data_IF_256721349678
#
_entry.id   IF_256721349678
#
_cell.length_a   1.000
_cell.length_b   1.000
_cell.length_c   1.000
_cell.angle_alpha   90.00
_cell.angle_beta   90.00
_cell.angle_gamma   90.00
#
_symmetry.space_group_name_H-M   'P 1'
#
loop_
_entity.id
_entity.type
_entity.pdbx_description
1 polymer ?
#
# COMPACT_ATOMS: atom_id res chain seq x y z
N UNK A 1 -4.44 -27.54 -4.16
CA UNK A 1 -4.30 -26.37 -4.32
C UNK A 1 -3.31 -25.69 -5.06
N UNK A 2 -2.40 -25.89 -6.04
CA UNK A 2 -1.87 -25.07 -6.98
C UNK A 2 -2.90 -25.08 -8.33
N UNK A 3 -3.77 -26.43 -9.04
CA UNK A 3 -4.55 -25.96 -9.83
C UNK A 3 -5.52 -25.04 -9.57
N UNK A 4 -5.88 -24.90 -8.95
CA UNK A 4 -7.14 -23.54 -8.81
C UNK A 4 -6.73 -22.55 -9.49
N UNK A 5 -5.46 -21.99 -9.02
CA UNK A 5 -5.20 -20.73 -9.33
C UNK A 5 -4.70 -20.74 -11.01
N UNK A 6 -4.07 -21.40 -11.62
CA UNK A 6 -4.31 -21.51 -12.72
C UNK A 6 -5.63 -21.51 -13.50
N UNK A 7 -6.24 -22.03 -12.95
CA UNK A 7 -8.05 -22.67 -13.29
C UNK A 7 -8.32 -21.04 -13.47
N UNK A 8 -8.07 -20.16 -12.17
CA UNK A 8 -8.66 -18.95 -12.11
C UNK A 8 -7.84 -17.80 -13.17
N UNK A 9 -6.55 -17.95 -13.60
CA UNK A 9 -6.18 -17.34 -14.57
C UNK A 9 -6.36 -17.60 -15.76
N UNK A 10 -6.44 -18.75 -16.09
CA UNK A 10 -6.85 -19.40 -17.40
C UNK A 10 -8.30 -18.85 -17.57
N UNK A 11 -9.25 -19.11 -16.52
CA UNK A 11 -10.61 -18.38 -16.82
C UNK A 11 -10.59 -17.27 -17.13
N UNK A 12 -9.71 -16.04 -16.27
CA UNK A 12 -9.99 -14.95 -16.88
C UNK A 12 -9.29 -14.33 -18.22
N UNK A 13 -8.42 -14.74 -18.37
CA UNK A 13 -7.77 -14.92 -20.36
C UNK A 13 -8.44 -15.61 -20.67
N UNK A 14 -9.37 -16.70 -20.71
CA UNK A 14 -10.21 -17.12 -21.67
C UNK A 14 -11.62 -16.25 -21.89
N UNK A 15 -12.02 -15.43 -20.97
CA UNK A 15 -13.21 -14.84 -20.79
C UNK A 15 -12.48 -13.34 -21.60
N UNK A 16 -11.62 -13.38 -22.12
CA UNK A 16 -10.86 -12.27 -22.75
C UNK A 16 -10.84 -12.31 -24.25
N UNK A 17 -11.10 -14.13 -24.80
CA UNK A 17 -11.01 -14.50 -25.95
C UNK A 17 -12.93 -14.54 -27.15
N UNK A 18 -13.82 -14.13 -25.90
CA UNK A 18 -15.20 -14.22 -26.52
C UNK A 18 -15.53 -13.01 -25.69
N UNK A 19 -16.02 -11.70 -25.22
CA UNK A 19 -16.72 -10.92 -25.10
C UNK A 19 -16.90 -10.12 -26.50
N UNK A 20 -17.26 -10.40 -27.68
CA UNK A 20 -18.38 -9.51 -28.42
C UNK A 20 -19.13 -8.51 -27.85
N UNK A 21 -18.78 -7.74 -27.07
CA UNK A 21 -19.66 -6.98 -26.72
C UNK A 21 -20.14 -5.58 -27.50
N UNK A 22 -21.15 -6.20 -28.29
CA UNK A 22 -22.04 -5.17 -29.08
C UNK A 22 -21.53 -3.60 -28.71
N UNK A 23 -21.49 -2.65 -28.76
CA UNK A 23 -21.33 -1.27 -28.49
C UNK A 23 -22.26 -0.51 -29.43
N UNK A 24 -22.73 -1.17 -30.66
CA UNK A 24 -23.55 -0.05 -31.68
C UNK A 24 -24.10 0.67 -31.07
N UNK A 25 -25.00 0.99 -29.70
CA UNK A 25 -25.12 2.14 -29.21
C UNK A 25 -24.63 3.29 -29.19
N UNK A 26 -24.25 3.89 -30.19
CA UNK A 26 -23.89 5.33 -30.27
C UNK A 26 -24.63 6.22 -29.15
N UNK A 27 -24.27 6.41 -28.37
CA UNK A 27 -24.41 8.15 -27.93
C UNK A 27 -23.40 9.23 -28.03
N UNK A 28 -23.53 10.12 -28.84
CA UNK A 28 -22.91 10.88 -29.55
C UNK A 28 -21.33 10.99 -28.33
N UNK A 29 -20.36 11.19 -29.52
CA UNK A 29 -18.82 11.67 -28.67
C UNK A 29 -18.10 10.53 -28.88
N UNK A 30 -17.25 10.63 -29.82
CA UNK A 30 -16.55 9.09 -30.62
C UNK A 30 -15.23 9.07 -29.53
N UNK A 31 -15.29 8.61 -28.25
CA UNK A 31 -14.68 8.43 -27.43
C UNK A 31 -13.65 7.13 -28.14
N UNK A 32 -12.61 7.40 -29.21
CA UNK A 32 -11.55 6.49 -29.65
C UNK A 32 -10.67 5.71 -28.00
N UNK A 33 -11.29 4.11 -28.65
CA UNK A 33 -10.53 3.64 -27.07
C UNK A 33 -8.72 3.94 -26.98
N UNK A 34 -8.36 4.91 -25.68
CA UNK A 34 -7.08 5.07 -25.95
C UNK A 34 -6.45 3.39 -25.17
N UNK A 35 -5.59 3.89 -25.19
CA UNK A 35 -4.40 2.93 -25.13
C UNK A 35 -4.72 2.45 -23.44
N UNK A 36 -4.72 0.94 -23.85
CA UNK A 36 -5.34 0.38 -22.65
C UNK A 36 -3.56 -0.65 -21.42
N UNK A 37 -3.38 -0.37 -20.81
CA UNK A 37 -2.20 -1.15 -20.16
C UNK A 37 -2.69 -2.52 -19.15
N UNK A 38 -1.63 -3.35 -19.37
CA UNK A 38 -1.91 -4.58 -18.27
C UNK A 38 -0.38 -4.89 -17.53
N UNK A 39 -0.35 -4.74 -16.41
CA UNK A 39 0.50 -4.98 -15.62
C UNK A 39 0.41 -6.12 -14.73
N UNK A 40 1.54 -6.52 -14.52
CA UNK A 40 1.89 -7.78 -13.28
C UNK A 40 3.10 -7.62 -12.29
N UNK A 41 2.61 -7.57 -11.10
CA UNK A 41 3.89 -7.22 -10.61
C UNK A 41 3.99 -7.81 -9.25
N UNK A 42 5.46 -8.19 -8.46
CA UNK A 42 4.99 -8.82 -7.18
C UNK A 42 5.94 -8.42 -6.63
N UNK A 43 5.56 -8.61 -4.81
CA UNK A 43 6.12 -7.46 -4.09
C UNK A 43 6.77 -8.51 -2.60
N UNK A 44 7.82 -7.99 -2.31
CA UNK A 44 8.12 -9.20 -1.28
C UNK A 44 8.13 -8.11 0.54
N UNK A 45 7.60 -8.45 1.06
CA UNK A 45 7.96 -7.17 2.46
C UNK A 45 8.42 -8.18 3.36
N UNK A 46 9.65 -7.90 4.34
CA UNK A 46 10.08 -7.63 4.89
C UNK A 46 9.58 -6.85 6.50
N UNK A 47 8.95 -7.19 7.51
CA UNK A 47 8.37 -6.49 8.68
C UNK A 47 9.29 -6.65 10.00
N UNK A 48 9.75 -6.16 10.54
CA UNK A 48 10.28 -6.08 12.28
C UNK A 48 10.01 -5.14 13.25
N UNK A 49 9.56 -5.61 14.22
CA UNK A 49 9.45 -4.32 15.30
C UNK A 49 10.15 -5.04 16.23
N UNK A 50 10.51 -3.96 17.00
CA UNK A 50 11.33 -4.34 18.59
C UNK A 50 10.04 -3.19 19.70
N UNK A 51 9.60 -3.88 19.99
CA UNK A 51 8.46 -3.22 21.22
C UNK A 51 8.30 -4.14 22.17
N UNK A 52 7.10 -3.72 23.66
CA UNK A 52 6.75 -4.62 24.16
C UNK A 52 5.75 -5.73 23.43
N UNK A 53 5.63 -6.91 24.45
CA UNK A 53 4.82 -8.01 23.55
C UNK A 53 3.42 -7.98 23.03
N UNK A 54 2.67 -7.01 23.83
CA UNK A 54 1.04 -6.74 23.49
C UNK A 54 1.02 -5.54 22.09
N UNK A 55 2.04 -4.94 22.16
CA UNK A 55 1.64 -3.53 20.85
C UNK A 55 2.00 -4.32 19.68
N UNK A 56 2.98 -5.72 19.80
CA UNK A 56 3.26 -5.95 18.08
C UNK A 56 2.05 -7.00 17.28
N UNK A 57 1.06 -7.56 17.93
CA UNK A 57 -0.45 -7.81 16.73
C UNK A 57 -0.32 -6.78 16.29
N UNK A 58 -0.97 -5.84 16.90
CA UNK A 58 -2.31 -4.60 16.47
C UNK A 58 -0.81 -3.87 15.49
N UNK A 59 0.03 -3.23 15.77
CA UNK A 59 1.25 -2.69 14.62
C UNK A 59 1.30 -3.08 13.65
N UNK A 60 1.67 -4.94 13.66
CA UNK A 60 1.62 -5.94 12.51
C UNK A 60 0.52 -5.74 11.92
N UNK A 61 -0.37 -5.52 12.09
CA UNK A 61 -1.86 -5.61 11.61
C UNK A 61 -1.83 -3.76 10.70
N UNK A 62 -1.85 -3.10 11.57
CA UNK A 62 -1.86 -1.84 10.72
C UNK A 62 -0.43 -1.33 10.11
N UNK A 63 0.54 -2.45 9.72
CA UNK A 63 1.70 -1.91 8.71
C UNK A 63 1.28 -2.65 7.98
N UNK A 64 0.80 -3.86 7.82
CA UNK A 64 -0.09 -4.67 6.88
C UNK A 64 -0.82 -4.24 6.02
N UNK A 65 -1.75 -3.64 6.86
CA UNK A 65 -2.98 -2.76 5.81
C UNK A 65 -2.44 -1.55 5.21
N UNK A 66 -1.48 -0.67 6.14
CA UNK A 66 -0.96 0.32 5.76
C UNK A 66 0.00 -0.02 4.34
N UNK A 67 0.35 -1.13 4.14
CA UNK A 67 1.56 -1.36 3.31
C UNK A 67 0.74 -2.01 1.87
N UNK A 68 -0.55 -2.38 1.95
CA UNK A 68 -1.54 -2.21 1.03
C UNK A 68 -2.07 -1.27 -0.14
N UNK A 69 -1.73 -0.21 0.92
CA UNK A 69 -2.01 1.31 0.71
C UNK A 69 -0.37 2.10 -0.04
N UNK A 70 0.81 1.90 0.54
CA UNK A 70 1.99 1.73 0.18
C UNK A 70 2.06 1.50 -1.35
N UNK A 71 1.99 0.00 -1.40
CA UNK A 71 1.98 -0.82 -2.70
C UNK A 71 0.95 0.28 -3.76
N UNK A 72 -0.42 0.44 -3.24
CA UNK A 72 -1.12 1.26 -4.51
C UNK A 72 -0.53 2.15 -4.74
N UNK A 73 0.11 3.41 -3.66
CA UNK A 73 0.98 4.69 -4.15
C UNK A 73 1.85 4.30 -4.82
N UNK A 74 3.05 3.37 -4.92
CA UNK A 74 3.89 2.92 -5.90
C UNK A 74 3.72 2.57 -7.18
N UNK A 75 2.44 2.17 -7.21
CA UNK A 75 2.29 1.59 -9.02
C UNK A 75 1.48 2.90 -9.50
N UNK A 76 0.67 3.92 -8.97
CA UNK A 76 0.33 4.62 -9.00
C UNK A 76 1.74 5.94 -9.63
N UNK A 77 2.61 5.81 -8.84
CA UNK A 77 3.42 6.96 -8.76
C UNK A 77 4.75 6.41 -10.32
N UNK A 78 4.58 4.73 -10.22
CA UNK A 78 5.25 4.37 -11.43
C UNK A 78 4.32 3.78 -12.68
N UNK A 79 3.80 4.45 -12.76
CA UNK A 79 2.36 4.36 -13.77
C UNK A 79 2.58 5.07 -15.27
N UNK A 80 2.77 4.41 -16.05
CA UNK A 80 2.47 5.20 -17.79
C UNK A 80 1.24 5.81 -17.93
N UNK A 81 1.13 6.75 -17.71
CA UNK A 81 -0.18 7.80 -17.33
C UNK A 81 -0.38 8.04 -19.02
N UNK A 82 -0.09 8.10 -20.15
CA UNK A 82 -0.35 8.40 -21.49
C UNK A 82 -1.46 7.29 -22.02
N UNK A 83 -1.61 6.14 -21.05
CA UNK A 83 -2.37 5.24 -21.03
C UNK A 83 -3.57 5.62 -20.33
N UNK A 84 -4.90 5.61 -20.79
CA UNK A 84 -6.10 5.92 -20.24
C UNK A 84 -7.16 4.48 -19.22
N UNK A 85 -6.41 3.68 -19.54
CA UNK A 85 -6.72 2.63 -18.87
C UNK A 85 -5.69 1.48 -18.28
N UNK A 86 -5.96 1.35 -16.84
CA UNK A 86 -4.57 0.43 -16.06
C UNK A 86 -5.25 -0.77 -15.87
N UNK A 87 -4.60 -1.95 -16.01
CA UNK A 87 -5.17 -3.01 -15.20
C UNK A 87 -4.14 -3.47 -14.72
N UNK A 88 -3.85 -3.78 -13.19
CA UNK A 88 -2.57 -4.45 -12.80
C UNK A 88 -2.98 -5.25 -11.73
N UNK A 89 -2.12 -6.18 -11.91
CA UNK A 89 -2.60 -8.19 -11.02
C UNK A 89 -1.37 -7.88 -10.30
N UNK A 90 -1.06 -7.81 -9.04
CA UNK A 90 -0.36 -7.95 -8.03
C UNK A 90 -0.23 -9.30 -7.35
N UNK A 91 0.79 -9.69 -6.96
CA UNK A 91 1.03 -10.76 -5.70
C UNK A 91 2.04 -9.93 -4.64
N UNK A 92 1.81 -9.83 -3.56
CA UNK A 92 2.73 -9.79 -2.55
C UNK A 92 2.40 -10.59 -1.27
N UNK A 93 3.97 -11.20 -1.14
CA UNK A 93 4.33 -11.61 0.32
C UNK A 93 4.87 -10.67 1.48
N UNK A 94 3.54 -10.37 2.34
CA UNK A 94 4.20 -9.85 3.51
C UNK A 94 4.68 -10.75 4.82
N UNK A 95 5.51 -10.68 5.02
CA UNK A 95 6.63 -11.20 6.33
C UNK A 95 7.18 -10.62 7.45
N UNK A 96 6.86 -10.66 8.86
CA UNK A 96 7.15 -10.52 10.05
C UNK A 96 7.76 -11.67 10.69
N UNK A 97 8.04 -11.92 11.82
CA UNK A 97 8.39 -12.98 12.83
C UNK A 97 7.09 -13.46 13.63
N UNK A 98 5.77 -12.95 13.74
CA UNK A 98 4.64 -13.53 13.95
C UNK A 98 3.69 -13.71 13.09
N UNK A 99 3.89 -13.08 11.84
CA UNK A 99 2.74 -13.20 10.86
C UNK A 99 3.72 -13.12 9.43
N UNK A 100 2.37 -13.52 8.37
CA UNK A 100 2.83 -13.87 7.26
C UNK A 100 1.61 -13.62 6.67
N UNK A 101 1.67 -13.11 5.22
CA UNK A 101 0.50 -13.11 4.17
C UNK A 101 0.91 -13.22 2.91
N UNK A 102 -0.08 -13.99 2.39
CA UNK A 102 -0.10 -13.47 0.79
C UNK A 102 -1.14 -12.77 0.13
N UNK A 103 -0.63 -11.58 -0.61
CA UNK A 103 -1.98 -11.03 -1.04
C UNK A 103 -2.09 -10.92 -2.31
N UNK A 104 -3.39 -10.89 -3.05
CA UNK A 104 -3.28 -10.88 -4.12
C UNK A 104 -3.99 -10.10 -4.52
N UNK A 105 -3.69 -8.60 -5.62
CA UNK A 105 -4.50 -7.85 -5.59
C UNK A 105 -4.61 -7.04 -7.35
N UNK A 106 -6.13 -6.52 -7.61
CA UNK A 106 -6.58 -6.22 -8.98
C UNK A 106 -6.83 -4.51 -8.47
N UNK A 107 -6.13 -3.83 -9.64
CA UNK A 107 -5.98 -2.50 -9.42
C UNK A 107 -6.84 -1.97 -10.77
N UNK A 108 -8.13 -1.54 -11.11
CA UNK A 108 -8.48 -0.81 -12.22
C UNK A 108 -8.51 0.33 -12.25
N UNK A 109 -7.76 1.32 -13.29
CA UNK A 109 -7.80 3.02 -13.04
C UNK A 109 -8.29 3.71 -14.31
N UNK A 110 -8.42 4.49 -14.29
CA UNK A 110 -8.93 5.39 -15.51
C UNK A 110 -8.28 6.76 -15.27
N UNK A 111 -7.49 7.24 -16.29
CA UNK A 111 -7.05 8.29 -16.21
C UNK A 111 -8.19 9.66 -17.10
N UNK A 112 -8.27 10.55 -16.17
CA UNK A 112 -9.19 11.59 -16.42
C UNK A 112 -8.63 12.80 -17.69
N UNK A 113 -7.13 12.52 -17.32
CA UNK A 113 -6.49 13.50 -18.37
C UNK A 113 -4.58 12.93 -17.52
N UNK A 114 -3.75 13.57 -18.82
CA UNK A 114 -2.23 12.71 -18.04
C UNK A 114 -1.78 13.22 -17.32
N UNK A 115 -2.43 14.03 -16.15
CA UNK A 115 -1.81 14.08 -14.84
C UNK A 115 -2.63 13.34 -13.46
N UNK A 116 -3.63 12.72 -13.93
CA UNK A 116 -4.73 12.30 -12.76
C UNK A 116 -5.45 11.07 -13.53
N UNK A 117 -5.26 10.19 -12.28
CA UNK A 117 -6.01 8.66 -12.22
C UNK A 117 -6.84 8.67 -10.96
N UNK A 118 -8.29 7.97 -11.16
CA UNK A 118 -9.00 7.78 -10.35
C UNK A 118 -9.57 6.25 -10.43
N UNK A 119 -9.80 5.62 -9.46
CA UNK A 119 -9.98 3.51 -9.61
C UNK A 119 -10.49 3.12 -8.40
N UNK A 120 -10.43 1.62 -8.53
CA UNK A 120 -10.46 0.73 -7.59
C UNK A 120 -9.90 -0.09 -7.77
N UNK A 121 -9.08 -0.44 -5.74
CA UNK A 121 -8.31 -1.66 -6.13
C UNK A 121 -8.77 -2.51 -4.75
N UNK A 122 -8.72 -4.23 -5.47
CA UNK A 122 -9.19 -5.17 -4.75
C UNK A 122 -8.08 -6.16 -3.88
N UNK A 123 -8.28 -6.17 -3.35
CA UNK A 123 -6.89 -7.16 -2.39
C UNK A 123 -7.39 -8.32 -1.97
N UNK A 124 -7.08 -9.81 -1.94
CA UNK A 124 -7.35 -10.68 -1.30
C UNK A 124 -6.05 -11.29 -0.64
N UNK A 125 -6.17 -11.81 0.99
CA UNK A 125 -5.54 -11.81 1.49
C UNK A 125 -5.24 -12.84 2.37
N UNK A 126 -4.57 -13.63 2.40
CA UNK A 126 -4.59 -15.58 3.23
C UNK A 126 -3.20 -14.76 4.23
N UNK A 127 -3.64 -15.08 5.11
CA UNK A 127 -2.53 -14.96 6.75
C UNK A 127 -2.59 -16.02 7.35
N UNK A 128 -1.27 -16.21 8.23
CA UNK A 128 -1.28 -16.64 8.99
C UNK A 128 -0.06 -16.39 10.33
N UNK A 129 -0.89 -16.21 11.21
CA UNK A 129 0.09 -16.06 12.77
C UNK A 129 0.94 -17.47 12.89
N UNK A 130 2.09 -16.43 13.32
CA UNK A 130 3.11 -18.46 13.31
C UNK A 130 3.02 -18.97 14.59
N UNK A 131 2.63 -18.32 15.88
CA UNK A 131 2.65 -18.43 17.57
C UNK A 131 1.50 -19.24 17.77
N UNK A 132 0.37 -18.58 17.25
CA UNK A 132 -0.90 -19.05 17.91
C UNK A 132 -1.81 -20.34 16.80
N UNK A 133 -1.22 -20.55 15.27
CA UNK A 133 -1.66 -21.10 14.29
C UNK A 133 -2.54 -20.29 13.47
N UNK A 134 -3.25 -19.47 14.57
CA UNK A 134 -4.48 -19.15 13.51
C UNK A 134 -4.54 -17.93 12.13
N UNK A 135 -5.33 -18.85 11.42
CA UNK A 135 -5.41 -18.53 10.07
C UNK A 135 -6.10 -17.13 9.46
N UNK A 136 -5.79 -16.41 8.57
CA UNK A 136 -6.33 -15.83 8.35
C UNK A 136 -6.94 -15.56 7.03
N UNK A 137 -8.18 -14.77 6.80
CA UNK A 137 -8.03 -14.52 5.35
C UNK A 137 -9.12 -13.27 5.54
N UNK A 138 -9.01 -12.56 4.28
CA UNK A 138 -9.14 -10.98 4.52
C UNK A 138 -9.56 -10.56 2.84
N UNK A 139 -10.11 -9.39 2.70
CA UNK A 139 -10.24 -8.35 1.67
C UNK A 139 -10.60 -7.42 1.92
N UNK A 140 -9.87 -6.52 0.92
CA UNK A 140 -9.65 -5.28 1.18
C UNK A 140 -10.01 -4.27 -0.29
N UNK A 141 -10.98 -3.32 0.16
CA UNK A 141 -11.32 -2.91 -1.16
C UNK A 141 -11.20 -1.26 -0.99
N UNK A 142 -10.32 -0.50 -1.85
CA UNK A 142 -10.17 1.02 -1.57
C UNK A 142 -10.62 1.24 -2.95
N UNK A 143 -11.29 2.68 -2.87
CA UNK A 143 -11.35 3.82 -3.97
C UNK A 143 -9.94 4.47 -3.90
N UNK A 144 -9.16 5.25 -5.05
CA UNK A 144 -8.56 6.10 -5.16
C UNK A 144 -8.73 7.44 -6.25
N UNK A 145 -7.77 8.27 -5.71
CA UNK A 145 -7.71 9.56 -6.62
C UNK A 145 -6.31 9.89 -6.67
N UNK A 146 -5.17 9.53 -7.48
CA UNK A 146 -4.17 10.35 -7.80
C UNK A 146 -3.98 11.14 -9.05
N UNK A 147 -3.41 12.30 -8.40
CA UNK A 147 -3.25 13.55 -9.18
C UNK A 147 -1.58 13.99 -9.08
N UNK A 148 -0.51 13.57 -10.15
CA UNK A 148 0.80 14.12 -10.17
C UNK A 148 1.23 15.04 -11.26
N UNK A 149 1.08 16.03 -10.70
CA UNK A 149 1.42 17.31 -11.42
C UNK A 149 3.02 17.76 -11.10
N UNK A 150 3.46 18.57 -12.22
CA UNK A 150 5.27 18.69 -12.10
C UNK A 150 5.58 19.53 -10.69
N UNK A 151 4.43 20.17 -10.17
CA UNK A 151 5.05 20.76 -9.06
C UNK A 151 4.48 20.31 -7.52
N UNK A 152 3.51 19.01 -7.75
CA UNK A 152 3.20 18.68 -6.95
C UNK A 152 2.11 17.41 -6.86
N UNK A 153 2.11 16.70 -6.02
CA UNK A 153 1.56 15.49 -6.26
C UNK A 153 0.48 14.47 -4.99
N UNK A 154 -0.15 14.33 -5.41
CA UNK A 154 -1.72 14.35 -3.99
C UNK A 154 -2.06 12.43 -4.56
N UNK A 155 -2.27 11.66 -3.67
CA UNK A 155 -3.34 10.83 -3.72
C UNK A 155 -3.82 10.54 -2.40
N UNK A 156 -5.35 10.05 -2.53
CA UNK A 156 -6.41 10.23 -1.53
C UNK A 156 -6.92 8.17 -1.63
N UNK A 157 -6.73 8.01 -0.89
CA UNK A 157 -7.25 6.29 -0.51
C UNK A 157 -8.34 6.26 -0.07
N UNK A 158 -9.95 6.18 0.35
CA UNK A 158 -10.44 5.53 1.13
C UNK A 158 -10.44 4.34 1.03
N UNK A 159 -10.52 3.59 2.15
CA UNK A 159 -10.60 1.94 1.60
C UNK A 159 -11.21 1.26 3.00
N UNK A 160 -12.01 -0.08 2.36
CA UNK A 160 -12.51 -0.63 3.59
C UNK A 160 -12.08 -2.16 3.66
N UNK A 161 -12.31 -2.67 4.83
CA UNK A 161 -12.06 -4.23 4.54
C UNK A 161 -12.12 -5.16 5.84
N UNK A 162 -12.09 -6.89 5.90
CA UNK A 162 -12.52 -7.41 6.65
C UNK A 162 -11.94 -8.60 6.55
N UNK A 163 -11.70 -9.08 7.82
CA UNK A 163 -10.83 -10.17 8.53
C UNK A 163 -11.52 -11.27 8.81
N UNK A 164 -11.40 -12.68 8.20
CA UNK A 164 -11.77 -13.74 9.19
C UNK A 164 -10.81 -14.73 9.68
N UNK A 165 -10.43 -14.59 11.24
CA UNK A 165 -9.30 -15.54 12.11
C UNK A 165 -9.99 -16.81 12.17
N UNK A 166 -9.25 -17.88 11.68
CA UNK A 166 -9.67 -19.12 12.47
C UNK A 166 -8.49 -20.15 13.46
N UNK A 167 -8.81 -20.19 14.40
CA UNK A 167 -7.76 -21.02 15.35
C UNK A 167 -8.37 -22.79 14.62
N UNK A 168 -6.62 -23.22 14.21
CA UNK A 168 -6.93 -24.47 13.48
C UNK A 168 -7.80 -25.92 14.28
N UNK A 169 -7.65 -25.72 15.73
CA UNK A 169 -8.46 -26.36 16.66
C UNK A 169 -9.78 -26.63 17.03
N UNK A 170 -10.20 -25.18 16.77
CA UNK A 170 -12.06 -24.81 17.00
C UNK A 170 -12.39 -24.02 16.04
N UNK A 171 -13.67 -24.55 15.99
CA UNK A 171 -14.51 -23.89 14.97
C UNK A 171 -14.95 -22.24 15.16
N UNK A 172 -14.48 -22.20 16.10
CA UNK A 172 -14.48 -20.15 16.38
C UNK A 172 -13.64 -19.16 15.10
N UNK A 173 -14.74 -18.86 14.43
CA UNK A 173 -14.32 -17.74 13.49
C UNK A 173 -14.56 -16.89 14.07
N UNK A 174 -13.57 -15.96 14.82
CA UNK A 174 -13.39 -14.13 14.49
C UNK A 174 -13.48 -13.38 13.31
N UNK A 175 -14.26 -12.39 13.83
CA UNK A 175 -14.19 -11.14 12.62
C UNK A 175 -14.05 -10.28 13.27
N UNK A 176 -13.01 -9.46 11.40
CA UNK A 176 -12.60 -8.16 12.03
C UNK A 176 -13.34 -7.17 10.69
N UNK A 177 -13.84 -6.19 11.00
CA UNK A 177 -14.20 -5.11 9.73
C UNK A 177 -13.10 -4.07 10.32
N UNK A 178 -12.66 -3.56 8.88
CA UNK A 178 -12.13 -2.06 9.46
C UNK A 178 -12.11 -0.84 8.22
N UNK A 179 -11.98 0.40 8.40
CA UNK A 179 -12.00 0.86 7.55
C UNK A 179 -10.98 2.31 7.74
N UNK A 180 -10.81 3.00 6.60
CA UNK A 180 -9.93 3.90 6.69
C UNK A 180 -9.68 4.73 5.63
N UNK A 181 -8.90 6.15 5.75
CA UNK A 181 -8.43 6.64 4.61
C UNK A 181 -7.16 7.26 4.92
N UNK A 182 -6.40 6.82 3.80
CA UNK A 182 -5.06 7.72 3.61
C UNK A 182 -4.63 8.60 2.50
N UNK A 183 -3.79 9.54 3.06
CA UNK A 183 -3.81 10.37 1.87
C UNK A 183 -2.11 11.04 2.14
N UNK A 184 -1.52 11.26 0.44
CA UNK A 184 -0.32 11.65 0.69
C UNK A 184 -0.11 12.69 -0.09
N UNK A 185 0.51 14.11 0.05
CA UNK A 185 1.01 14.91 -0.64
C UNK A 185 2.19 15.24 -0.57
N UNK A 186 2.94 15.51 -1.79
CA UNK A 186 3.79 15.82 -1.48
C UNK A 186 4.22 17.16 -2.65
N UNK A 187 4.81 17.93 -2.47
CA UNK A 187 5.54 19.49 -3.49
C UNK A 187 6.71 19.89 -3.51
N UNK A 188 7.32 20.10 -4.69
CA UNK A 188 9.10 20.22 -4.91
C UNK A 188 9.05 21.76 -4.42
N UNK A 189 10.17 21.62 -3.52
CA UNK A 189 10.67 22.96 -3.00
C UNK A 189 11.06 23.68 -4.44
N UNK A 190 11.13 24.78 -4.62
CA UNK A 190 11.24 26.06 -5.90
C UNK A 190 13.10 26.26 -5.50
N UNK A 191 13.95 25.75 -6.73
CA UNK A 191 15.40 25.72 -7.06
C UNK A 191 15.75 27.40 -6.61
N UNK A 192 15.19 28.13 -6.03
CA UNK A 192 15.39 29.47 -5.57
C UNK A 192 16.17 29.65 -4.28
N UNK A 193 15.34 28.45 -3.35
CA UNK A 193 15.59 28.09 -1.90
C UNK A 193 16.77 26.94 -1.82
N UNK A 194 17.39 26.46 -2.46
CA UNK A 194 18.33 25.43 -3.05
C UNK A 194 19.95 25.42 -3.48
N UNK A 195 19.88 26.58 -3.43
CA UNK A 195 21.74 26.82 -4.15
C UNK A 195 22.66 25.25 -4.10
N UNK A 196 22.54 25.35 -5.48
CA UNK A 196 23.60 24.10 -5.16
C UNK A 196 23.49 22.39 -5.27
N UNK A 197 21.90 22.03 -5.54
CA UNK A 197 22.22 20.41 -5.05
C UNK A 197 21.50 20.19 -6.50
N UNK A 198 22.43 20.10 -7.79
CA UNK A 198 22.26 19.85 -8.77
C UNK A 198 21.95 18.07 -9.25
N UNK A 199 21.71 17.31 -7.82
CA UNK A 199 21.88 15.96 -8.36
C UNK A 199 20.44 15.38 -6.90
N UNK A 200 19.87 16.24 -6.55
CA UNK A 200 18.65 16.40 -5.58
C UNK A 200 17.39 17.06 -5.93
N UNK A 201 16.36 16.44 -6.29
CA UNK A 201 15.11 17.36 -6.48
C UNK A 201 14.32 17.00 -4.99
N UNK A 202 14.46 18.24 -4.32
CA UNK A 202 13.96 18.06 -2.95
C UNK A 202 12.27 18.31 -2.73
N UNK A 203 11.52 17.86 -2.00
CA UNK A 203 9.97 18.16 -2.24
C UNK A 203 10.02 18.11 -0.49
N UNK A 204 9.05 18.61 -0.21
CA UNK A 204 7.79 18.69 0.93
C UNK A 204 7.34 17.36 0.81
N UNK A 205 6.40 16.90 1.95
CA UNK A 205 5.77 15.70 2.10
C UNK A 205 4.72 15.50 3.42
N UNK A 206 3.48 15.17 3.18
CA UNK A 206 2.62 14.62 4.47
C UNK A 206 1.85 13.71 3.72
N UNK A 207 2.27 12.69 4.99
CA UNK A 207 1.40 11.15 4.87
C UNK A 207 0.55 10.95 5.84
N UNK A 208 -0.43 10.53 5.84
CA UNK A 208 -1.08 10.31 6.26
C UNK A 208 -2.30 9.32 6.74
N UNK A 209 -2.84 8.41 7.85
CA UNK A 209 -3.68 7.50 7.28
C UNK A 209 -4.26 7.06 8.62
N UNK A 210 -6.02 7.31 8.38
CA UNK A 210 -6.27 7.21 9.41
C UNK A 210 -7.14 5.72 9.16
N UNK A 211 -7.13 4.78 10.26
CA UNK A 211 -7.39 3.42 10.32
C UNK A 211 -8.46 3.21 11.80
N UNK A 212 -9.58 2.63 11.73
CA UNK A 212 -10.48 2.09 13.08
C UNK A 212 -10.03 0.55 12.23
N UNK A 213 -10.02 -0.35 13.47
CA UNK A 213 -9.98 -1.79 12.95
C UNK A 213 -11.28 -2.34 14.56
N UNK A 214 -12.47 -2.99 14.31
CA UNK A 214 -13.66 -3.40 14.69
C UNK A 214 -13.18 -4.56 14.76
N UNK A 215 -12.52 -5.25 16.06
CA UNK A 215 -12.42 -6.74 16.05
C UNK A 215 -13.75 -7.59 17.07
N UNK A 216 -14.47 -8.57 16.58
CA UNK A 216 -15.43 -8.89 17.44
C UNK A 216 -15.58 -10.42 16.66
N UNK A 217 -15.92 -10.73 18.35
CA UNK A 217 -15.76 -12.20 19.35
C UNK A 217 -16.89 -12.74 19.10
N UNK A 218 -17.37 -13.77 18.47
CA UNK A 218 -19.03 -14.65 18.69
C UNK A 218 -18.95 -15.13 20.05
N UNK A 219 -17.77 -15.57 20.64
CA UNK A 219 -18.22 -16.22 22.26
C UNK A 219 -18.11 -15.13 23.69
N UNK A 220 -17.65 -14.04 23.51
CA UNK A 220 -17.66 -13.27 24.81
C UNK A 220 -17.86 -11.82 23.96
N UNK A 221 -18.83 -11.00 24.64
CA UNK A 221 -19.41 -9.95 23.93
C UNK A 221 -18.20 -8.72 24.19
N UNK A 222 -17.39 -9.16 25.63
CA UNK A 222 -16.41 -8.44 26.45
C UNK A 222 -14.79 -8.65 25.80
N UNK A 223 -14.41 -9.50 24.71
CA UNK A 223 -13.65 -9.65 23.58
C UNK A 223 -14.13 -9.04 22.29
N UNK A 224 -14.98 -7.90 22.34
CA UNK A 224 -15.15 -7.10 21.28
C UNK A 224 -14.51 -5.43 21.40
N UNK A 225 -13.73 -4.90 20.78
CA UNK A 225 -12.36 -4.18 20.54
C UNK A 225 -12.92 -3.48 19.71
N UNK A 226 -11.88 -2.11 19.67
CA UNK A 226 -12.89 -1.35 18.82
C UNK A 226 -11.07 -0.64 18.79
N UNK A 227 -9.99 -0.31 17.44
CA UNK A 227 -8.95 0.25 17.84
C UNK A 227 -8.94 1.41 16.79
N UNK A 228 -8.29 2.57 17.28
CA UNK A 228 -7.77 3.50 16.20
C UNK A 228 -6.45 3.86 16.07
N UNK A 229 -6.02 3.90 14.85
CA UNK A 229 -5.00 4.99 14.61
C UNK A 229 -5.06 6.28 14.14
N UNK A 230 -4.85 7.37 14.15
CA UNK A 230 -4.47 8.41 13.43
C UNK A 230 -2.90 8.67 13.59
N UNK A 231 -2.07 8.64 12.08
CA UNK A 231 -0.98 8.59 12.12
C UNK A 231 -0.68 9.78 10.91
N UNK A 232 -0.01 10.50 11.27
CA UNK A 232 0.65 11.57 10.04
C UNK A 232 2.24 11.27 10.08
N UNK A 233 2.62 11.79 8.73
CA UNK A 233 4.13 11.88 8.85
C UNK A 233 4.67 13.55 8.25
N UNK A 234 5.24 14.57 8.41
CA UNK A 234 5.86 15.53 8.17
C UNK A 234 7.15 15.22 7.23
N UNK A 235 7.64 15.52 6.17
CA UNK A 235 9.20 15.48 6.11
C UNK A 235 9.14 16.10 4.87
N UNK A 236 10.85 15.52 4.77
CA UNK A 236 11.27 16.06 3.28
C UNK A 236 11.63 15.08 2.22
N UNK A 237 11.45 14.95 1.14
CA UNK A 237 11.90 13.54 0.17
C UNK A 237 13.17 14.45 -0.41
N UNK A 238 13.96 13.99 -1.04
CA UNK A 238 14.99 14.32 -2.08
C UNK A 238 15.24 12.91 -3.37
N UNK A 239 15.07 13.40 -4.70
CA UNK A 239 15.16 12.20 -5.70
C UNK A 239 15.92 13.09 -6.23
N UNK A 240 16.64 11.72 -7.15
CA UNK A 240 17.81 11.43 -8.11
C UNK A 240 17.36 10.48 -9.10
N UNK A 241 17.75 11.06 -10.37
CA UNK A 241 17.58 10.41 -11.11
C UNK A 241 18.66 10.64 -12.07
N UNK A 242 18.87 9.04 -12.60
CA UNK A 242 20.25 8.85 -13.58
C UNK A 242 19.88 7.93 -14.90
N UNK A 243 19.84 8.50 -15.84
CA UNK A 243 19.98 7.54 -17.04
C UNK A 243 21.23 6.96 -17.97
N UNK A 244 20.76 5.73 -18.35
CA UNK A 244 21.94 4.92 -19.05
C UNK A 244 21.53 4.50 -19.86
N UNK A 245 21.30 4.54 -21.48
CA UNK A 245 20.77 4.06 -22.15
C UNK A 245 19.30 4.17 -21.88
N UNK A 246 18.99 3.09 -21.84
CA UNK A 246 17.24 2.43 -21.59
C UNK A 246 16.88 2.22 -20.13
N UNK A 247 17.99 2.78 -19.37
CA UNK A 247 17.71 2.45 -18.18
C UNK A 247 17.17 3.88 -17.44
N UNK A 248 16.20 4.41 -16.69
CA UNK A 248 16.63 5.16 -15.84
C UNK A 248 16.51 4.65 -14.53
N UNK A 249 16.96 5.07 -13.90
CA UNK A 249 17.15 4.73 -12.46
C UNK A 249 17.29 5.94 -11.61
N UNK A 250 16.22 5.58 -10.66
CA UNK A 250 15.53 6.53 -9.52
C UNK A 250 15.61 6.56 -8.46
N UNK A 251 16.99 7.07 -7.45
CA UNK A 251 16.40 7.15 -5.53
C UNK A 251 16.31 8.18 -4.97
N UNK A 252 15.52 8.05 -4.45
CA UNK A 252 14.70 8.84 -3.09
C UNK A 252 15.23 8.31 -1.70
N UNK A 253 15.46 9.50 -1.18
CA UNK A 253 15.65 9.93 0.48
C UNK A 253 14.63 10.15 0.92
N UNK A 254 14.25 10.08 1.79
CA UNK A 254 13.40 10.39 2.99
C UNK A 254 13.30 10.86 3.97
N UNK A 255 12.95 11.64 4.55
CA UNK A 255 13.17 12.01 6.25
C UNK A 255 11.97 12.45 6.88
N UNK A 256 11.37 12.19 7.87
CA UNK A 256 10.06 13.13 8.43
C UNK A 256 9.94 12.50 9.93
N UNK A 257 9.25 13.75 10.55
CA UNK A 257 8.52 13.54 11.88
C UNK A 257 7.07 12.92 11.79
N UNK A 258 6.46 11.87 12.64
CA UNK A 258 5.73 10.97 12.28
C UNK A 258 4.96 11.12 13.87
N UNK A 259 4.18 11.61 13.63
CA UNK A 259 3.09 11.58 15.12
C UNK A 259 1.73 10.57 15.38
N UNK A 260 1.48 9.69 16.07
CA UNK A 260 0.14 9.52 16.14
C UNK A 260 -1.08 9.84 17.06
N UNK A 261 -1.70 10.08 16.46
CA UNK A 261 -2.67 11.38 17.22
C UNK A 261 -3.74 10.58 18.56
N UNK A 262 -3.78 9.25 17.54
CA UNK A 262 -5.06 8.52 18.48
C UNK A 262 -4.68 7.70 19.59
N UNK A 263 -3.30 7.19 20.07
CA UNK A 263 -2.61 6.60 20.91
C UNK A 263 -3.27 5.60 21.55
N UNK A 264 -3.92 6.62 23.08
CA UNK A 264 -5.50 5.78 23.64
C UNK A 264 -6.23 5.31 23.06
N UNK A 265 -6.37 5.41 21.87
CA UNK A 265 -7.34 4.58 21.30
C UNK A 265 -6.64 3.48 20.63
N UNK A 266 -5.49 3.56 20.28
CA UNK A 266 -4.67 2.24 19.47
C UNK A 266 -4.72 0.90 19.94
N UNK A 267 -5.28 1.18 21.54
CA UNK A 267 -5.02 -0.33 22.02
C UNK A 267 -6.05 -0.43 23.50
N UNK A 268 -7.24 0.21 22.89
CA UNK A 268 -8.42 0.42 23.73
C UNK A 268 -8.55 -0.74 24.43
N UNK A 269 -8.28 -1.77 24.92
CA UNK A 269 -8.42 -3.07 25.60
C UNK A 269 -7.32 -3.20 26.22
N UNK A 270 -6.50 -2.41 26.37
CA UNK A 270 -4.93 -2.84 27.28
C UNK A 270 -4.79 -1.41 28.22
N UNK A 271 -4.38 -1.65 29.43
CA UNK A 271 -4.01 -0.34 30.25
C UNK A 271 -2.58 -0.22 29.66
N UNK A 272 -2.50 -0.04 28.41
CA UNK A 272 -0.89 0.82 27.84
C UNK A 272 -1.06 2.00 28.13
N UNK A 273 -0.47 2.56 28.93
CA UNK A 273 -0.06 4.00 28.56
C UNK A 273 0.26 4.21 27.17
N UNK A 274 -0.29 5.75 27.42
CA UNK A 274 0.16 6.85 25.60
C UNK A 274 1.74 6.22 25.90
N UNK A 275 2.41 5.62 24.36
CA UNK A 275 3.26 5.59 24.22
C UNK A 275 3.64 5.37 23.31
N UNK A 276 5.24 5.45 21.97
CA UNK A 276 5.31 5.92 20.61
C UNK A 276 4.48 6.46 20.02
N UNK A 277 4.27 8.05 20.40
CA UNK A 277 3.57 9.17 20.12
C UNK A 277 4.19 10.30 19.00
N UNK A 278 5.35 10.07 19.43
CA UNK A 278 6.32 10.58 18.24
C UNK A 278 7.25 9.82 17.64
N UNK A 279 7.71 9.49 16.45
CA UNK A 279 8.65 8.92 15.87
C UNK A 279 9.24 9.76 14.90
N UNK A 280 10.67 9.08 14.12
CA UNK A 280 11.31 9.89 13.36
C UNK A 280 11.45 8.41 12.47
N UNK A 281 11.51 9.10 11.21
CA UNK A 281 11.24 7.72 9.95
C UNK A 281 12.37 8.38 8.75
N UNK A 282 13.13 7.15 8.20
CA UNK A 282 14.31 7.47 7.65
C UNK A 282 13.80 6.45 6.51
N UNK A 283 13.79 6.63 4.86
CA UNK A 283 13.30 5.87 3.82
C UNK A 283 14.43 5.99 2.86
N UNK A 284 15.28 4.82 2.46
CA UNK A 284 15.73 4.79 1.12
C UNK A 284 15.20 4.05 -0.25
N UNK A 285 15.08 4.45 -1.10
CA UNK A 285 13.85 3.90 -2.20
C UNK A 285 14.63 3.70 -3.41
N UNK A 286 14.83 2.81 -4.53
CA UNK A 286 15.31 2.66 -5.39
C UNK A 286 14.97 2.14 -6.32
N UNK A 287 14.17 2.83 -7.69
CA UNK A 287 13.68 2.20 -9.01
C UNK A 287 14.89 2.64 -10.28
N UNK A 288 14.34 1.07 -10.48
CA UNK A 288 14.97 0.60 -11.48
C UNK A 288 14.51 0.40 -12.89
N UNK A 289 14.07 1.09 -13.70
CA UNK A 289 12.49 1.40 -15.29
C UNK A 289 13.59 1.01 -16.13
N UNK A 290 13.39 -0.51 -17.06
CA UNK A 290 14.36 -0.55 -17.91
C UNK A 290 13.04 -0.64 -19.86
N UNK A 291 13.56 -0.10 -20.16
CA UNK A 291 12.51 0.20 -21.90
C UNK A 291 11.12 0.49 -21.49
N UNK A 292 10.66 1.27 -20.20
CA UNK A 292 9.31 1.37 -19.90
C UNK A 292 8.77 0.44 -19.22
N UNK A 293 8.78 -1.28 -19.75
CA UNK A 293 8.09 -2.49 -19.62
C UNK A 293 8.49 -2.93 -18.61
N UNK A 294 9.87 -2.90 -17.76
CA UNK A 294 10.39 -3.45 -16.14
C UNK A 294 10.68 -2.72 -15.22
N UNK A 295 9.56 -2.59 -14.48
CA UNK A 295 10.27 -1.60 -13.22
C UNK A 295 10.66 -2.97 -11.95
N UNK A 296 12.15 -2.97 -12.28
CA UNK A 296 12.11 -3.16 -10.08
C UNK A 296 12.89 -2.31 -9.12
N UNK A 297 12.23 -2.75 -7.93
CA UNK A 297 12.74 -1.49 -6.89
C UNK A 297 12.88 -2.24 -5.64
N UNK A 298 13.48 -1.40 -5.06
CA UNK A 298 13.96 -1.80 -3.84
C UNK A 298 13.40 -0.41 -2.79
N UNK A 299 13.30 -0.98 -1.28
CA UNK A 299 12.69 0.16 -1.05
C UNK A 299 13.66 -0.39 1.02
N UNK A 300 14.05 0.49 1.85
CA UNK A 300 14.17 0.38 3.33
C UNK A 300 13.82 1.63 4.17
N UNK A 301 12.86 1.35 5.08
CA UNK A 301 11.93 2.53 6.23
C UNK A 301 12.39 1.86 7.19
N UNK A 302 13.21 3.24 8.19
CA UNK A 302 12.95 3.09 9.52
C UNK A 302 11.94 3.43 10.07
N UNK A 303 11.62 3.30 11.10
CA UNK A 303 10.94 4.26 12.08
C UNK A 303 11.23 4.00 13.43
N UNK A 304 11.88 5.09 14.29
CA UNK A 304 12.31 4.77 15.70
C UNK A 304 11.89 6.15 16.47
N UNK A 305 11.05 5.21 17.92
CA UNK A 305 10.23 6.38 18.84
C UNK A 305 11.31 7.25 19.27
N UNK A 306 10.90 8.45 19.51
CA UNK A 306 11.56 9.94 20.61
C UNK A 306 11.29 9.03 22.22
N UNK A 307 10.26 8.29 21.96
CA UNK A 307 9.78 8.12 23.56
C UNK A 307 9.90 6.79 24.30
N UNK A 308 9.97 6.04 23.51
CA UNK A 308 10.57 4.46 23.54
C UNK A 308 11.77 4.04 23.10
N UNK A 309 11.84 2.49 23.29
CA UNK A 309 13.03 1.70 22.77
C UNK A 309 12.02 1.41 21.57
N UNK A 310 10.93 1.48 20.76
CA UNK A 310 10.49 1.61 19.71
C UNK A 310 10.87 1.68 18.76
N UNK A 311 11.27 0.04 18.13
CA UNK A 311 11.86 0.42 16.59
C UNK A 311 11.14 -0.48 15.56
N UNK A 312 10.66 -0.01 14.57
CA UNK A 312 10.47 -0.77 13.51
C UNK A 312 11.06 -0.32 12.04
N UNK A 313 11.12 -1.49 11.32
CA UNK A 313 12.08 -1.56 10.13
C UNK A 313 11.23 -2.38 8.77
N UNK A 314 11.46 -1.88 7.52
CA UNK A 314 10.55 -2.44 6.54
C UNK A 314 11.15 -2.32 5.29
N UNK A 315 11.67 -3.83 5.14
CA UNK A 315 12.41 -3.78 3.31
C UNK A 315 11.09 -4.56 2.95
N UNK A 316 11.64 -3.60 1.49
CA UNK A 316 10.69 -4.07 0.23
C UNK A 316 11.55 -4.02 -1.08
N UNK A 317 11.10 -5.40 -1.77
CA UNK A 317 11.28 -5.65 -2.25
C UNK A 317 10.61 -6.37 -3.73
N UNK A 318 10.51 -5.48 -4.91
CA UNK A 318 9.34 -5.84 -6.13
C UNK A 318 10.02 -5.56 -7.39
N UNK A 319 9.14 -6.46 -8.48
CA UNK A 319 8.75 -6.58 -9.90
C UNK A 319 7.98 -6.45 -10.33
N UNK A 320 8.05 -5.70 -11.06
CA UNK A 320 6.44 -5.46 -12.21
C UNK A 320 6.82 -5.41 -13.98
N UNK A 321 6.41 -5.66 -14.58
CA UNK A 321 6.21 -6.20 -16.27
C UNK A 321 4.95 -5.51 -16.49
N UNK A 322 5.01 -4.57 -17.56
CA UNK A 322 4.03 -3.86 -18.02
C UNK A 322 3.92 -4.37 -19.47
N UNK A 323 2.81 -4.03 -19.95
CA UNK A 323 2.08 -4.50 -21.51
C UNK A 323 1.49 -3.82 -21.96
#
# INVERSE_FOLDING_TARGET
>A
MKKSILLAIGFILSSYSYADIDLSKNYGGATEWGYSGFEIGSNFVSHGIKSDEITKDMDIKYAEIKNNTDILVRNLENDNRDRDKLISVDYTRFNSKKYSTNNYSILLGLSSDNDSRAGIKFNFKNGKFKEDNVKEKGYLASLFYHLDKEKYNFTIAPYIGRDELKLDKNENKEKANYYGIYGIYSRKLPYEYLGTFDYLTPSFFIDTNYLRYDFRSKEKESKNRKNNTLNSTIGLKGNNEIFIDDIKITTTLKTGYNREFLASKKYNSLDTKEKDLNKVIGEIKTTIKYNEVIDIYASYKIEKSMDTSYYERVGTVGLKIKF
#
